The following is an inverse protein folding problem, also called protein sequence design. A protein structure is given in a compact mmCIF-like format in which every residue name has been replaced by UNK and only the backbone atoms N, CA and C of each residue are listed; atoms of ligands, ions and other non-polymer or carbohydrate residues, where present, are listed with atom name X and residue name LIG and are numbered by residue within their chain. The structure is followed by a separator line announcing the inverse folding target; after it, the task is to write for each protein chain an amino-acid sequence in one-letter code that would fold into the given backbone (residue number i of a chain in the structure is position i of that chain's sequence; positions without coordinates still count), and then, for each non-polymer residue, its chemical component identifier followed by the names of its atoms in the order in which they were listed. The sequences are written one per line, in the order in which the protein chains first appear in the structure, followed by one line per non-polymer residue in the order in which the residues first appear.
data_IF_475707736790
#
_entry.id   IF_475707736790
#
_cell.length_a   1.000
_cell.length_b   1.000
_cell.length_c   1.000
_cell.angle_alpha   90.00
_cell.angle_beta   90.00
_cell.angle_gamma   90.00
#
_symmetry.space_group_name_H-M   'P 1'
#
loop_
_entity.id
_entity.type
_entity.pdbx_description
1 polymer ?
#
# COMPACT_ATOMS: atom_id res chain seq x y z
N UNK A 1 11.39 -10.47 -8.59
CA UNK A 1 12.10 -9.69 -7.63
C UNK A 1 11.21 -8.21 -8.18
N UNK A 2 11.31 -8.09 -9.12
CA UNK A 2 10.16 -6.93 -8.85
C UNK A 2 8.70 -6.26 -8.52
N UNK A 3 7.95 -7.32 -8.75
CA UNK A 3 6.81 -8.03 -8.25
C UNK A 3 6.44 -7.65 -6.57
N UNK A 4 8.13 -8.41 -5.98
CA UNK A 4 7.66 -8.98 -4.51
C UNK A 4 7.95 -7.22 -4.09
N UNK A 5 8.83 -6.22 -4.48
CA UNK A 5 9.26 -4.87 -4.00
C UNK A 5 7.64 -4.23 -4.04
N UNK A 6 7.11 -4.48 -4.89
CA UNK A 6 6.17 -3.82 -5.23
C UNK A 6 4.75 -3.93 -4.53
N UNK A 7 4.97 -5.13 -4.10
CA UNK A 7 4.09 -5.70 -3.32
C UNK A 7 4.22 -5.62 -1.61
N UNK A 8 5.91 -5.13 -1.38
CA UNK A 8 6.05 -4.78 -0.26
C UNK A 8 5.58 -3.15 0.21
N UNK A 9 5.18 -2.03 -0.66
CA UNK A 9 4.47 -0.63 -0.84
C UNK A 9 3.89 -0.46 0.26
N UNK A 10 3.04 -1.34 0.19
CA UNK A 10 1.88 -1.25 1.45
C UNK A 10 2.62 -1.48 2.99
N UNK A 11 2.40 -2.83 2.76
CA UNK A 11 3.12 -3.07 4.85
C UNK A 11 4.27 -2.19 4.59
N UNK A 12 5.33 -2.12 4.01
CA UNK A 12 6.35 -0.85 4.47
C UNK A 12 6.17 0.15 4.45
N UNK A 13 5.08 0.79 3.73
CA UNK A 13 4.10 2.27 4.43
C UNK A 13 3.29 2.39 5.42
N UNK A 14 2.65 1.19 5.88
CA UNK A 14 2.27 1.06 6.89
C UNK A 14 2.92 0.92 8.52
N UNK A 15 3.64 -0.02 8.54
CA UNK A 15 4.54 -0.95 9.33
C UNK A 15 5.60 -0.12 9.89
N UNK A 16 6.90 0.61 8.72
CA UNK A 16 7.82 1.79 8.79
C UNK A 16 7.24 2.82 9.76
N UNK A 17 5.77 3.11 9.42
CA UNK A 17 5.47 4.18 10.01
C UNK A 17 5.14 4.22 11.86
N UNK A 18 4.48 3.14 12.07
CA UNK A 18 4.10 3.16 13.29
C UNK A 18 5.17 3.98 14.31
N UNK A 19 6.05 3.36 14.70
CA UNK A 19 7.56 3.47 15.40
C UNK A 19 7.51 5.43 15.66
N UNK A 20 7.06 6.14 14.61
CA UNK A 20 7.39 7.14 14.32
C UNK A 20 6.10 8.11 14.67
N UNK A 21 5.44 7.17 15.08
CA UNK A 21 4.03 8.40 15.84
C UNK A 21 4.12 9.23 17.05
N UNK A 22 4.98 8.75 18.14
CA UNK A 22 5.72 9.82 19.23
C UNK A 22 6.45 10.51 18.87
N UNK A 23 7.23 10.82 17.91
CA UNK A 23 8.23 11.80 17.53
C UNK A 23 7.27 12.44 16.38
N UNK A 24 6.69 12.17 15.77
CA UNK A 24 5.61 12.91 14.74
C UNK A 24 4.54 13.67 15.80
N UNK A 25 4.10 13.52 16.51
CA UNK A 25 3.11 14.07 17.92
C UNK A 25 4.00 15.26 18.24
N UNK A 26 5.31 14.69 18.98
CA UNK A 26 5.99 16.07 19.57
C UNK A 26 6.74 17.09 18.44
N UNK A 27 6.46 16.59 17.04
CA UNK A 27 7.39 17.36 15.97
C UNK A 27 6.21 18.45 15.31
N UNK A 28 4.75 18.15 15.65
CA UNK A 28 3.42 18.99 14.81
C UNK A 28 3.10 19.05 16.34
N UNK A 29 3.45 18.93 17.50
CA UNK A 29 2.76 19.63 18.58
C UNK A 29 1.38 19.48 19.11
N UNK A 30 1.22 18.42 18.78
CA UNK A 30 -0.51 17.33 18.75
C UNK A 30 -0.37 15.77 19.35
N UNK A 31 -1.49 15.11 19.85
CA UNK A 31 -1.12 14.03 20.29
C UNK A 31 -1.34 13.36 19.13
N UNK A 32 -0.89 11.59 19.40
CA UNK A 32 -0.64 10.57 18.96
C UNK A 32 -1.87 10.05 17.77
N UNK A 33 -3.56 10.56 18.69
CA UNK A 33 -4.96 10.36 18.05
C UNK A 33 -4.59 10.87 16.93
N UNK A 34 -4.25 12.01 16.73
CA UNK A 34 -4.07 13.27 15.85
C UNK A 34 -3.28 12.45 14.70
N UNK A 35 -2.24 12.41 14.74
CA UNK A 35 -1.33 11.14 13.93
C UNK A 35 -1.90 9.95 13.21
N UNK A 36 -2.82 9.14 14.29
CA UNK A 36 -3.70 8.35 13.64
C UNK A 36 -4.60 8.30 12.46
N UNK A 37 -5.02 9.37 12.61
CA UNK A 37 -5.41 10.23 11.20
C UNK A 37 -4.86 9.79 9.70
N UNK A 38 -3.95 10.11 9.99
CA UNK A 38 -2.87 10.16 8.68
C UNK A 38 -2.62 8.68 8.40
N UNK A 39 -3.21 7.51 9.29
CA UNK A 39 -2.98 6.15 9.03
C UNK A 39 -4.98 5.93 8.46
N UNK A 40 -5.40 6.34 9.03
CA UNK A 40 -6.75 6.15 8.74
C UNK A 40 -7.32 6.69 7.32
N UNK A 41 -6.46 7.89 6.87
CA UNK A 41 -6.62 8.35 5.38
C UNK A 41 -5.92 7.43 4.76
N UNK A 42 -4.48 6.79 5.00
CA UNK A 42 -3.86 6.42 4.24
C UNK A 42 -4.84 5.20 3.99
N UNK A 43 -5.42 4.44 5.06
CA UNK A 43 -6.25 3.00 4.51
C UNK A 43 -7.99 3.95 3.23
N UNK A 44 -7.94 4.76 3.86
CA UNK A 44 -9.04 5.00 2.98
C UNK A 44 -8.94 5.44 1.48
N UNK A 45 -7.28 6.27 0.98
CA UNK A 45 -6.84 6.04 0.37
C UNK A 45 -6.22 4.44 -0.92
N UNK A 46 -5.92 3.74 -0.08
CA UNK A 46 -5.62 2.48 -0.35
C UNK A 46 -6.93 1.77 -1.18
N UNK A 47 -8.13 1.85 -0.21
CA UNK A 47 -9.63 1.46 -0.61
C UNK A 47 -10.08 2.16 -1.97
N UNK A 48 -9.91 3.27 -2.01
CA UNK A 48 -10.45 3.82 -3.36
C UNK A 48 -9.49 3.55 -4.81
N UNK A 49 -8.10 3.16 -4.67
CA UNK A 49 -6.92 2.92 -4.71
C UNK A 49 -7.35 1.76 -6.19
N UNK A 50 -7.58 0.68 -4.93
CA UNK A 50 -8.11 -0.62 -5.50
C UNK A 50 -9.50 -1.06 -6.32
N UNK A 51 -10.00 0.11 -5.87
CA UNK A 51 -11.28 -0.11 -6.73
C UNK A 51 -10.99 0.66 -8.59
N UNK A 52 -10.01 1.17 -8.33
CA UNK A 52 -9.69 2.31 -9.60
C UNK A 52 -8.79 1.76 -10.53
N UNK A 53 -7.65 0.86 -9.76
CA UNK A 53 -6.30 0.75 -10.84
C UNK A 53 -6.63 -0.55 -11.56
N UNK A 54 -7.72 -1.28 -11.20
CA UNK A 54 -8.47 -2.29 -12.01
C UNK A 54 -8.59 -2.20 -13.39
N UNK A 55 -9.82 -1.47 -13.20
CA UNK A 55 -10.03 -0.85 -14.34
C UNK A 55 -9.04 -0.39 -15.57
N UNK A 56 -8.14 0.64 -14.79
CA UNK A 56 -7.22 1.49 -15.81
C UNK A 56 -6.62 0.78 -16.46
N UNK A 57 -5.89 -0.10 -15.66
CA UNK A 57 -5.09 -1.28 -15.82
C UNK A 57 -5.46 -2.27 -17.11
N UNK A 58 -6.73 -2.70 -17.05
CA UNK A 58 -7.80 -3.27 -17.92
C UNK A 58 -7.95 -2.87 -19.36
N UNK A 59 -7.70 -1.22 -19.52
CA UNK A 59 -7.94 -0.55 -20.42
C UNK A 59 -6.81 0.20 -21.24
N UNK A 60 -5.72 0.62 -20.17
CA UNK A 60 -4.05 0.96 -20.77
C UNK A 60 -3.22 0.26 -20.52
N UNK A 61 -3.29 -0.73 -20.56
CA UNK A 61 -2.40 -1.78 -20.09
C UNK A 61 -1.75 -2.20 -18.39
N UNK A 62 -1.28 -2.96 -18.12
CA UNK A 62 -0.36 -3.01 -16.59
C UNK A 62 0.74 -2.02 -16.65
N UNK A 63 1.87 -1.76 -17.20
CA UNK A 63 3.06 -1.16 -17.52
C UNK A 63 2.45 0.49 -16.78
N UNK A 64 1.83 0.90 -17.81
CA UNK A 64 1.55 2.60 -17.51
C UNK A 64 0.83 2.61 -16.68
N UNK A 65 -0.31 2.37 -16.03
CA UNK A 65 -0.26 2.43 -14.92
C UNK A 65 0.10 2.39 -13.29
N UNK A 66 1.03 1.26 -13.44
CA UNK A 66 1.72 1.08 -12.94
C UNK A 66 2.95 1.96 -12.26
N UNK A 67 3.96 2.40 -13.48
CA UNK A 67 4.52 3.48 -13.44
C UNK A 67 4.02 4.93 -12.58
N UNK A 68 2.82 5.11 -13.12
CA UNK A 68 2.27 6.59 -12.54
C UNK A 68 1.77 6.48 -11.51
N UNK A 69 1.59 4.66 -10.87
CA UNK A 69 1.09 5.11 -9.31
C UNK A 69 2.26 4.93 -8.52
N UNK A 70 3.63 4.34 -9.08
CA UNK A 70 4.82 4.25 -8.54
C UNK A 70 5.48 5.61 -8.29
N UNK A 71 5.61 6.24 -9.35
CA UNK A 71 6.00 7.82 -9.38
C UNK A 71 4.95 8.61 -8.15
N UNK A 72 3.84 8.69 -8.91
CA UNK A 72 2.86 9.06 -7.57
C UNK A 72 3.39 8.46 -5.66
N UNK A 73 3.49 7.70 -5.79
CA UNK A 73 3.81 6.78 -4.48
C UNK A 73 5.06 7.48 -4.17
N UNK A 74 6.16 7.40 -5.22
CA UNK A 74 7.35 8.43 -4.98
C UNK A 74 7.14 9.89 -4.61
N UNK A 75 6.76 10.32 -5.17
CA UNK A 75 6.66 12.18 -4.93
C UNK A 75 5.76 12.36 -3.89
N UNK A 76 4.99 11.57 -3.66
CA UNK A 76 4.12 11.65 -2.53
C UNK A 76 5.02 11.04 -0.80
N UNK A 77 5.61 9.84 -1.04
CA UNK A 77 6.35 9.85 -0.20
C UNK A 77 7.66 10.62 0.33
N UNK A 78 8.23 11.33 -0.98
CA UNK A 78 9.28 12.40 -0.88
C UNK A 78 8.90 13.92 -0.01
N UNK A 79 6.86 14.30 -0.52
CA UNK A 79 6.37 15.48 0.11
C UNK A 79 5.87 14.86 1.76
N UNK A 80 5.75 13.71 1.87
CA UNK A 80 5.65 13.60 3.51
C UNK A 80 7.12 13.93 4.17
N UNK A 81 8.04 13.73 3.59
CA UNK A 81 9.34 13.70 4.25
C UNK A 81 10.00 14.78 4.61
N UNK A 82 9.07 15.85 4.00
CA UNK A 82 9.07 17.56 4.28
C UNK A 82 8.05 18.23 4.42
N UNK A 83 7.06 17.15 5.33
CA UNK A 83 5.63 17.90 5.75
C UNK A 83 5.65 19.03 6.48
N UNK A 84 5.28 20.32 6.14
CA UNK A 84 5.57 21.38 7.37
C UNK A 84 4.10 21.13 8.48
N UNK A 85 3.25 21.07 8.47
CA UNK A 85 2.25 20.41 9.01
C UNK A 85 1.64 19.17 9.03
N UNK A 86 0.90 19.07 10.05
CA UNK A 86 -0.16 17.97 10.07
C UNK A 86 -1.64 17.47 8.86
N UNK A 87 -1.79 18.56 8.44
CA UNK A 87 -2.82 18.67 7.49
C UNK A 87 -2.20 18.75 6.26
N UNK A 88 -0.74 18.47 6.27
CA UNK A 88 -0.15 18.11 4.69
C UNK A 88 0.27 16.75 4.87
N UNK A 89 0.66 16.71 6.11
CA UNK A 89 1.54 14.80 6.19
C UNK A 89 -0.32 14.08 5.97
N UNK A 90 -1.02 14.60 6.17
CA UNK A 90 -2.35 13.54 5.68
C UNK A 90 -2.47 13.68 4.18
N UNK A 91 -2.79 14.86 3.68
CA UNK A 91 -2.99 15.00 2.30
C UNK A 91 -2.14 14.27 1.48
N UNK A 92 -1.03 14.30 1.79
CA UNK A 92 0.32 13.72 1.46
C UNK A 92 0.30 12.07 1.19
N UNK A 93 -0.07 11.32 2.94
CA UNK A 93 -0.99 10.01 3.01
C UNK A 93 -1.40 9.55 2.34
N UNK A 94 -3.10 9.83 1.85
CA UNK A 94 -3.40 9.80 1.41
C UNK A 94 -3.49 9.85 -0.42
N UNK A 95 -2.29 10.35 -1.20
CA UNK A 95 -1.83 10.71 -2.55
C UNK A 95 -1.04 8.98 -2.10
N UNK A 96 -0.54 9.10 -1.32
CA UNK A 96 1.01 8.13 -1.29
C UNK A 96 -0.19 6.69 -1.48
N UNK A 97 -0.72 6.37 -0.52
CA UNK A 97 -1.90 5.07 -0.74
C UNK A 97 -1.92 4.84 -2.22
N UNK A 98 -2.76 6.00 -2.29
CA UNK A 98 -3.71 6.21 -3.84
C UNK A 98 -2.63 5.33 -4.96
N UNK A 99 -0.76 5.84 -4.97
CA UNK A 99 0.06 5.20 -5.70
C UNK A 99 0.32 4.40 -5.17
N UNK A 100 0.66 3.74 -4.05
CA UNK A 100 1.09 2.22 -3.54
C UNK A 100 0.44 1.20 -4.25
N UNK A 101 -0.99 1.52 -4.19
CA UNK A 101 -2.04 0.71 -4.25
C UNK A 101 -1.85 -0.07 -5.78
N UNK A 102 -1.30 0.47 -6.91
CA UNK A 102 -0.89 0.26 -8.13
C UNK A 102 -0.33 -1.05 -8.12
N UNK A 103 1.13 -0.81 -7.01
CA UNK A 103 2.23 -1.88 -6.87
C UNK A 103 1.69 -3.53 -6.26
N UNK A 104 0.70 -2.95 -5.09
CA UNK A 104 -0.36 -4.06 -4.84
C UNK A 104 -0.78 -4.87 -5.90
N UNK A 105 -1.69 -3.78 -6.59
CA UNK A 105 -3.07 -4.40 -7.62
C UNK A 105 -2.42 -5.68 -8.67
N UNK A 106 -1.71 -4.54 -9.44
CA UNK A 106 -1.12 -4.46 -10.49
C UNK A 106 -0.16 -5.63 -10.52
N UNK A 107 0.75 -6.02 -9.55
CA UNK A 107 1.66 -7.29 -9.22
C UNK A 107 0.87 -8.41 -9.23
N UNK A 108 -0.36 -8.58 -8.56
CA UNK A 108 -1.08 -9.54 -9.03
C UNK A 108 -1.69 -10.04 -10.27
N UNK A 109 -2.08 -9.24 -11.29
CA UNK A 109 -2.71 -8.80 -12.34
C UNK A 109 -1.69 -9.43 -13.34
N UNK A 110 -0.41 -8.83 -12.88
CA UNK A 110 1.03 -9.51 -14.26
C UNK A 110 0.89 -10.50 -13.91
N UNK A 111 1.05 -11.02 -12.27
CA UNK A 111 1.25 -12.81 -12.25
C UNK A 111 0.27 -13.78 -13.24
N UNK A 112 -0.54 -13.29 -12.53
CA UNK A 112 -1.96 -13.53 -13.65
C UNK A 112 -2.18 -13.75 -15.44
N UNK A 113 -1.37 -12.91 -15.79
CA UNK A 113 -1.32 -12.49 -17.01
C UNK A 113 -0.27 -13.22 -17.68
N UNK A 114 1.14 -13.91 -16.68
CA UNK A 114 1.98 -14.33 -17.19
C UNK A 114 2.42 -15.31 -16.63
N UNK A 115 1.81 -16.09 -15.97
CA UNK A 115 1.73 -17.54 -15.26
C UNK A 115 0.88 -18.26 -15.62
N UNK A 116 0.83 -19.60 -15.52
CA UNK A 116 0.08 -20.59 -16.03
C UNK A 116 -0.16 -21.18 -14.31
N UNK A 117 -1.43 -22.03 -13.84
CA UNK A 117 -1.99 -22.61 -12.76
C UNK A 117 -0.50 -22.67 -11.85
N UNK A 118 0.31 -23.53 -11.85
CA UNK A 118 1.80 -24.07 -11.01
C UNK A 118 2.35 -23.37 -10.48
N UNK A 119 2.81 -22.46 -11.76
CA UNK A 119 3.82 -21.15 -12.23
C UNK A 119 2.91 -19.81 -11.45
N UNK A 120 2.07 -19.45 -11.49
CA UNK A 120 0.76 -18.51 -10.90
C UNK A 120 0.99 -19.11 -8.68
N UNK A 121 0.63 -20.16 -8.73
CA UNK A 121 0.94 -20.82 -7.52
C UNK A 121 2.00 -20.51 -6.68
N UNK A 122 3.42 -20.84 -7.08
CA UNK A 122 4.74 -20.56 -7.10
C UNK A 122 4.83 -18.96 -6.26
N UNK A 123 4.84 -17.94 -7.68
CA UNK A 123 4.81 -16.63 -7.45
C UNK A 123 4.16 -16.34 -6.48
N UNK A 124 2.93 -16.27 -6.26
CA UNK A 124 1.63 -16.03 -5.06
C UNK A 124 2.31 -16.23 -3.89
N UNK A 125 2.88 -17.69 -3.54
CA UNK A 125 3.63 -18.06 -2.54
C UNK A 125 4.75 -16.78 -2.22
N UNK A 126 5.81 -16.52 -3.02
CA UNK A 126 6.85 -15.54 -3.02
C UNK A 126 6.04 -13.57 -2.66
N UNK A 127 5.16 -13.84 -3.65
CA UNK A 127 4.56 -12.21 -2.74
C UNK A 127 3.89 -12.19 -1.53
N UNK A 128 3.27 -13.43 -1.20
CA UNK A 128 2.75 -13.53 0.37
C UNK A 128 3.89 -13.90 1.18
N UNK A 129 5.24 -14.49 0.86
CA UNK A 129 5.92 -14.74 2.37
C UNK A 129 6.78 -13.19 2.08
N UNK A 130 6.79 -12.33 1.07
CA UNK A 130 7.25 -10.64 1.36
C UNK A 130 6.26 -9.99 2.29
N UNK A 131 4.75 -10.47 2.32
CA UNK A 131 3.67 -9.43 2.79
C UNK A 131 4.18 -9.86 4.34
N UNK A 132 4.41 -11.11 4.02
CA UNK A 132 4.40 -11.72 5.86
C UNK A 132 5.83 -11.41 6.48
N UNK A 133 6.83 -11.15 5.92
CA UNK A 133 7.69 -10.58 6.66
C UNK A 133 8.09 -9.34 6.87
N UNK A 134 7.21 -8.82 5.44
CA UNK A 134 7.63 -7.12 5.71
C UNK A 134 7.16 -6.62 7.21
N UNK A 135 5.66 -7.20 7.63
CA UNK A 135 5.18 -6.28 8.98
C UNK A 135 6.13 -6.67 10.26
N UNK A 136 6.75 -8.03 10.02
CA UNK A 136 7.80 -8.24 10.90
C UNK A 136 8.94 -7.13 11.00
N UNK A 137 9.81 -7.20 10.03
CA UNK A 137 10.77 -6.35 9.87
C UNK A 137 10.86 -5.13 9.83
N UNK A 138 9.40 -4.33 9.36
CA UNK A 138 9.53 -2.55 9.07
C UNK A 138 9.49 -1.92 10.68
N UNK A 139 8.53 -2.67 11.64
CA UNK A 139 8.80 -1.94 12.25
C UNK A 139 9.59 -1.54 13.68
N UNK A 140 11.20 -2.72 13.10
CA UNK A 140 12.36 -2.62 13.79
C UNK A 140 13.06 -2.18 13.15
N UNK A 141 12.73 -2.00 11.48
CA UNK A 141 13.80 -0.98 11.01
C UNK A 141 13.45 0.34 11.35
N UNK A 142 12.02 0.22 11.14
CA UNK A 142 11.17 1.83 11.39
C UNK A 142 11.52 2.86 12.52
N UNK A 143 11.73 2.05 13.83
CA UNK A 143 11.96 2.35 15.02
C UNK A 143 13.41 2.70 15.00
N UNK A 144 14.59 1.88 14.10
CA UNK A 144 15.91 1.96 14.37
C UNK A 144 16.02 3.61 13.44
N UNK A 145 15.57 3.35 12.63
CA UNK A 145 15.74 5.06 11.62
C UNK A 145 14.93 6.29 12.04
N UNK A 146 13.83 6.02 13.09
CA UNK A 146 13.59 7.19 14.08
C UNK A 146 14.73 7.40 15.02
N UNK A 147 15.25 6.20 15.55
CA UNK A 147 15.94 6.85 16.66
C UNK A 147 17.38 7.40 16.19
N UNK A 148 17.99 7.18 14.80
CA UNK A 148 19.41 7.63 14.72
C UNK A 148 18.72 8.92 13.60
N UNK A 149 17.59 9.15 12.96
CA UNK A 149 17.75 10.05 11.60
C UNK A 149 16.21 10.90 11.94
N UNK A 150 15.61 10.68 13.32
CA UNK A 150 14.17 11.32 12.95
C UNK A 150 13.17 10.47 12.05
N UNK A 151 11.74 11.11 12.31
CA UNK A 151 10.95 10.42 11.73
C UNK A 151 10.50 10.84 10.10
N UNK A 152 11.20 11.43 9.48
CA UNK A 152 11.11 11.92 8.21
C UNK A 152 12.33 11.32 7.36
N UNK A 153 12.87 9.90 7.88
CA UNK A 153 14.23 9.13 7.47
C UNK A 153 13.38 8.40 7.03
N UNK A 154 12.03 7.49 7.40
CA UNK A 154 10.71 6.92 7.40
C UNK A 154 10.80 7.02 6.02
N UNK A 155 10.33 8.18 5.53
CA UNK A 155 9.93 8.77 4.06
C UNK A 155 10.59 8.85 2.86
N UNK A 156 12.03 9.01 3.35
CA UNK A 156 13.13 9.23 2.41
C UNK A 156 13.40 7.77 2.29
N UNK A 157 13.58 6.70 2.76
CA UNK A 157 14.13 5.39 2.19
C UNK A 157 12.84 4.65 1.98
N UNK A 158 11.49 5.00 1.79
CA UNK A 158 10.11 4.65 1.37
C UNK A 158 11.02 5.61 -0.43
N UNK A 159 11.12 6.40 -0.29
CA UNK A 159 10.68 7.47 -1.48
C UNK A 159 12.15 6.80 -2.57
N UNK A 160 13.36 6.16 -2.04
CA UNK A 160 14.89 5.75 -2.76
C UNK A 160 13.67 4.78 -2.83
N UNK A 161 13.15 3.99 -2.19
CA UNK A 161 13.15 2.21 -2.51
C UNK A 161 12.02 2.57 -3.42
N UNK A 162 10.94 3.44 -3.50
CA UNK A 162 9.99 3.49 -4.78
C UNK A 162 10.26 4.21 -6.02
N UNK A 163 11.73 4.93 -5.68
CA UNK A 163 12.52 5.39 -7.20
C UNK A 163 13.49 4.17 -7.71
N UNK A 164 13.85 3.55 -6.99
CA UNK A 164 14.97 2.14 -7.89
C UNK A 164 13.24 1.15 -7.87
N UNK A 165 12.51 0.97 -7.35
CA UNK A 165 11.55 0.15 -7.83
C UNK A 165 10.70 0.87 -9.22
N UNK A 166 10.71 1.94 -9.41
CA UNK A 166 10.05 2.70 -10.79
C UNK A 166 10.97 2.31 -11.88
N UNK A 167 12.47 2.72 -11.21
CA UNK A 167 13.42 2.24 -12.33
C UNK A 167 13.41 0.89 -12.63
N UNK A 168 13.19 0.18 -11.64
CA UNK A 168 13.22 -1.43 -12.41
C UNK A 168 12.18 -1.82 -13.25
N UNK A 169 10.87 -1.16 -12.79
CA UNK A 169 9.62 -1.15 -13.64
C UNK A 169 9.81 -1.05 -14.97
N UNK A 170 10.77 0.16 -15.43
CA UNK A 170 10.73 1.06 -16.66
C UNK A 170 11.65 0.34 -16.96
N UNK A 171 12.74 -0.46 -16.48
CA UNK A 171 14.01 -1.01 -17.43
C UNK A 171 13.65 -2.44 -17.68
N UNK A 172 12.94 -3.02 -16.84
CA UNK A 172 12.50 -4.52 -17.00
C UNK A 172 11.54 -4.99 -16.52
N UNK A 173 10.17 -4.53 -16.47
CA UNK A 173 8.69 -5.07 -16.69
C UNK A 173 8.71 -4.87 -17.97
N UNK A 174 8.28 -5.36 -19.26
CA UNK A 174 7.64 -5.55 -20.16
C UNK A 174 6.12 -5.17 -20.21
N UNK A 175 5.07 -5.03 -20.84
CA UNK A 175 3.55 -5.06 -20.51
C UNK A 175 3.56 -6.38 -20.69
N UNK A 176 2.30 -6.87 -20.09
CA UNK A 176 1.62 -8.10 -19.83
C UNK A 176 0.46 -8.24 -20.19
N UNK A 177 -0.26 -7.10 -20.40
CA UNK A 177 -1.51 -7.35 -21.09
C UNK A 177 -1.42 -8.01 -22.26
N UNK A 178 -2.38 -9.25 -23.08
CA UNK A 178 -2.02 -9.57 -24.19
C UNK A 178 -2.78 -8.69 -25.18
N UNK A 179 -2.19 -8.80 -26.31
CA UNK A 179 -2.06 -7.87 -27.50
C UNK A 179 -3.71 -7.49 -27.69
N UNK A 180 -4.19 -9.21 -27.72
CA UNK A 180 -5.64 -9.80 -28.25
C UNK A 180 -6.48 -9.36 -27.52
N UNK A 181 -6.39 -9.37 -26.38
CA UNK A 181 -7.26 -9.03 -25.21
C UNK A 181 -8.24 -7.62 -25.49
N UNK A 182 -9.87 -7.40 -25.75
CA UNK A 182 -10.02 -6.14 -25.93
C UNK A 182 -10.04 -5.36 -24.82
N UNK A 183 -9.52 -4.40 -25.48
CA UNK A 183 -9.79 -3.48 -24.15
C UNK A 183 -11.26 -2.29 -23.34
N UNK A 184 -11.52 -2.71 -22.20
CA UNK A 184 -12.98 -2.76 -22.05
C UNK A 184 -13.10 -1.26 -21.44
N UNK A 185 -13.98 -0.49 -21.92
CA UNK A 185 -14.78 0.61 -21.28
C UNK A 185 -14.80 1.06 -19.58
N UNK A 186 -14.42 1.71 -19.27
CA UNK A 186 -14.28 2.50 -17.45
C UNK A 186 -16.03 2.18 -17.35
N UNK A 187 -16.88 2.19 -18.22
CA UNK A 187 -18.64 2.26 -17.94
C UNK A 187 -18.97 0.53 -17.97
N UNK A 188 -17.90 -0.42 -18.21
CA UNK A 188 -18.30 -1.83 -18.38
C UNK A 188 -17.82 -2.21 -16.76
N UNK A 189 -16.78 -1.68 -16.33
CA UNK A 189 -16.04 -1.85 -14.94
C UNK A 189 -17.17 -1.40 -13.77
N UNK A 190 -18.12 -0.02 -14.02
CA UNK A 190 -18.87 0.41 -13.05
C UNK A 190 -20.11 -0.50 -12.92
N UNK A 191 -20.93 -1.07 -14.36
CA UNK A 191 -21.55 -2.10 -14.35
C UNK A 191 -21.39 -3.15 -13.46
N UNK A 192 -19.90 -3.85 -13.68
CA UNK A 192 -19.63 -4.56 -12.84
C UNK A 192 -19.60 -5.01 -11.65
N UNK A 193 -19.16 -3.55 -11.03
CA UNK A 193 -19.21 -3.59 -9.78
C UNK A 193 -21.11 -3.46 -9.36
N UNK A 194 -21.59 -2.69 -9.91
CA UNK A 194 -22.89 -2.68 -9.60
C UNK A 194 -23.66 -3.97 -9.38
N UNK A 195 -23.15 -5.00 -10.44
CA UNK A 195 -23.68 -6.37 -10.12
C UNK A 195 -22.91 -7.03 -8.74
N UNK A 196 -21.99 -7.14 -8.36
CA UNK A 196 -21.04 -7.67 -7.61
C UNK A 196 -21.59 -7.65 -6.47
N UNK A 197 -22.00 -5.98 -6.31
CA UNK A 197 -22.96 -5.59 -5.10
C UNK A 197 -24.64 -5.91 -4.82
N UNK A 198 -24.44 -6.39 -5.46
CA UNK A 198 -26.11 -7.44 -5.87
C UNK A 198 -26.07 -8.88 -5.48
N UNK A 199 -25.15 -9.21 -5.91
CA UNK A 199 -24.51 -10.90 -5.39
C UNK A 199 -24.10 -10.98 -4.13
N UNK A 200 -25.55 -11.52 -3.41
CA UNK A 200 -24.76 -12.14 -2.22
C UNK A 200 -24.15 -13.11 -1.79
N UNK A 201 -23.60 -13.85 -2.71
CA UNK A 201 -22.46 -14.79 -2.09
C UNK A 201 -21.03 -14.19 -2.33
N UNK A 202 -20.73 -13.50 -3.41
CA UNK A 202 -20.01 -12.37 -3.49
C UNK A 202 -19.41 -11.42 -2.31
N UNK A 203 -20.73 -10.49 -1.93
CA UNK A 203 -20.85 -9.74 -0.80
C UNK A 203 -21.16 -10.90 0.36
N UNK A 204 -20.71 -11.97 1.23
CA UNK A 204 -21.01 -12.69 2.14
C UNK A 204 -19.39 -12.88 2.52
N UNK A 205 -18.65 -13.60 1.41
CA UNK A 205 -17.32 -13.43 1.40
C UNK A 205 -16.93 -12.19 1.23
N UNK A 206 -16.61 -11.08 0.49
CA UNK A 206 -15.65 -10.06 0.76
C UNK A 206 -16.29 -9.31 2.64
N UNK A 207 -17.14 -9.64 2.82
CA UNK A 207 -17.33 -8.94 3.93
C UNK A 207 -17.04 -9.99 4.93
N UNK A 208 -17.09 -10.98 4.80
CA UNK A 208 -16.53 -12.06 5.87
C UNK A 208 -14.76 -12.12 6.05
N UNK A 209 -14.12 -11.71 4.61
CA UNK A 209 -12.94 -11.36 4.49
C UNK A 209 -12.44 -9.67 5.22
N UNK A 210 -13.28 -8.90 4.39
CA UNK A 210 -13.36 -7.75 4.91
C UNK A 210 -13.34 -7.51 6.69
N UNK A 211 -14.34 -8.00 7.75
CA UNK A 211 -14.37 -7.86 8.95
C UNK A 211 -13.16 -8.83 9.49
N UNK A 212 -12.94 -9.43 9.37
CA UNK A 212 -11.53 -10.36 9.53
C UNK A 212 -10.23 -9.14 9.53
N UNK A 213 -9.97 -8.88 8.08
CA UNK A 213 -9.23 -7.54 8.23
C UNK A 213 -9.18 -6.43 8.70
N UNK A 214 -10.21 -6.26 9.09
CA UNK A 214 -10.63 -5.13 9.84
C UNK A 214 -10.31 -5.24 11.31
N UNK A 215 -10.53 -6.37 12.26
CA UNK A 215 -9.76 -6.57 13.30
C UNK A 215 -8.66 -7.07 13.67
N UNK A 216 -7.78 -7.80 12.30
CA UNK A 216 -6.31 -7.55 12.47
C UNK A 216 -5.61 -6.19 12.42
N UNK A 217 -6.21 -5.50 11.63
CA UNK A 217 -5.87 -3.71 11.83
C UNK A 217 -5.96 -2.88 12.37
N UNK A 218 -7.39 -3.43 13.56
CA UNK A 218 -7.93 -2.93 14.59
C UNK A 218 -6.66 -3.06 15.81
N UNK A 219 -6.20 -4.19 15.83
CA UNK A 219 -5.25 -4.61 16.81
C UNK A 219 -4.06 -4.24 16.16
N UNK A 220 -3.14 -4.11 15.42
CA UNK A 220 -2.03 -3.72 14.95
C UNK A 220 -2.55 -2.02 15.00
N UNK A 221 -3.21 -1.47 15.16
CA UNK A 221 -3.20 -0.17 15.17
C UNK A 221 -3.41 0.43 16.95
N UNK A 222 -4.16 -0.74 17.40
CA UNK A 222 -4.32 -0.76 19.12
C UNK A 222 -3.23 -0.91 19.80
N UNK A 223 -2.88 -1.99 19.42
CA UNK A 223 -1.72 -2.75 20.18
C UNK A 223 -0.69 -2.10 21.26
N UNK A 224 -0.17 -1.14 20.35
CA UNK A 224 0.95 -0.49 21.05
C UNK A 224 0.28 0.75 22.06
N UNK A 225 -0.44 1.24 21.86
CA UNK A 225 -1.10 1.83 22.93
C UNK A 225 -1.36 0.70 24.27
N UNK A 226 -2.00 -0.33 23.80
CA UNK A 226 -1.72 -1.03 25.06
C UNK A 226 -0.87 -1.96 25.72
N UNK A 227 -0.01 -1.99 24.65
CA UNK A 227 1.10 -2.64 25.53
C UNK A 227 2.50 -1.89 26.11
N UNK A 228 2.55 -0.53 25.61
CA UNK A 228 3.25 0.75 26.02
C UNK A 228 2.90 1.15 27.47
N UNK A 229 1.45 1.76 27.23
CA UNK A 229 1.03 2.42 28.38
C UNK A 229 0.15 1.77 28.85
N UNK A 230 -0.64 0.91 29.04
CA UNK A 230 -1.70 0.29 30.00
C UNK A 230 -0.62 -0.77 30.58
N UNK A 231 0.07 -1.72 30.15
CA UNK A 231 1.05 -2.72 30.33
C UNK A 231 2.59 -2.19 30.69
N UNK A 232 3.23 -1.56 30.53
CA UNK A 232 4.39 -0.88 30.80
C UNK A 232 5.19 -1.84 29.53
N UNK A 233 5.08 -2.33 29.00
CA UNK A 233 5.99 -3.46 27.95
C UNK A 233 6.60 -2.05 26.86
N UNK A 234 8.17 -2.09 27.45
CA UNK A 234 8.95 -1.55 26.01
C UNK A 234 9.20 -1.23 24.68
#
# INVERSE_FOLDING_TARGET
LILGALSAFGPLAIDFYLPGFPAMAQAFATDEKHIQLTLAVYFLGLSIGQLVYGPIADRFGRRVPLLVGVGLFTAASFACAFAPSLDWLIGARFVQALGGCAGMVLSRAIVSDKCDGVGSAKVFSQLMLVMGLAPILAPMLGGLLVNLYGWQAIFIVLTCFSALAALAVALGLPESLPANVPRQPLSGALRQYGRLLKDREYLGHALTGGIAMAGMFAYIAGSPFVFIQLYGVP
#
